data_IF_960725383917
#
_entry.id   IF_960725383917
#
_cell.length_a   1.000
_cell.length_b   1.000
_cell.length_c   1.000
_cell.angle_alpha   90.00
_cell.angle_beta   90.00
_cell.angle_gamma   90.00
#
_symmetry.space_group_name_H-M   'P 1'
#
loop_
_entity.id
_entity.type
_entity.pdbx_description
1 polymer ?
#
# COMPACT_ATOMS: atom_id res chain seq x y z
N UNK A 1 70.60 3.56 -38.00
CA UNK A 1 70.26 4.17 -36.80
C UNK A 1 68.76 4.33 -37.11
N UNK A 2 68.24 3.35 -36.01
CA UNK A 2 66.52 3.17 -36.08
C UNK A 2 66.56 4.69 -35.62
N UNK A 3 65.00 5.32 -35.90
CA UNK A 3 64.44 6.46 -35.28
C UNK A 3 63.97 6.47 -33.99
N UNK A 4 64.01 6.74 -33.43
CA UNK A 4 63.21 6.79 -32.20
C UNK A 4 61.81 7.42 -31.49
N UNK A 5 61.31 7.42 -32.83
CA UNK A 5 59.66 8.62 -32.79
C UNK A 5 58.53 7.34 -32.62
N UNK A 6 58.32 6.34 -31.81
CA UNK A 6 56.87 5.48 -32.10
C UNK A 6 56.81 4.84 -31.17
N UNK A 7 57.11 5.40 -29.94
CA UNK A 7 56.32 4.78 -28.79
C UNK A 7 55.66 5.83 -27.49
N UNK A 8 55.48 6.97 -27.93
CA UNK A 8 54.66 7.81 -27.18
C UNK A 8 53.16 8.05 -26.87
N UNK A 9 52.83 7.26 -27.89
CA UNK A 9 51.13 6.67 -28.52
C UNK A 9 50.11 5.87 -27.88
N UNK A 10 51.35 4.80 -27.00
CA UNK A 10 50.20 3.61 -26.46
C UNK A 10 50.05 3.95 -25.09
N UNK A 11 50.30 4.75 -24.18
CA UNK A 11 50.29 5.09 -22.77
C UNK A 11 49.43 5.69 -22.75
N UNK A 12 48.59 6.37 -23.31
CA UNK A 12 47.64 7.32 -22.90
C UNK A 12 46.29 6.58 -23.08
N UNK A 13 45.80 5.48 -23.79
CA UNK A 13 44.32 4.91 -23.71
C UNK A 13 44.33 4.01 -22.56
N UNK A 14 45.41 3.62 -22.12
CA UNK A 14 44.85 2.04 -21.29
C UNK A 14 44.58 3.14 -19.75
N UNK A 15 44.80 4.14 -19.48
CA UNK A 15 44.77 5.14 -18.48
C UNK A 15 43.20 5.48 -18.14
N UNK A 16 42.17 5.66 -19.05
CA UNK A 16 40.86 6.09 -19.29
C UNK A 16 39.95 5.15 -19.03
N UNK A 17 40.38 3.52 -18.78
CA UNK A 17 39.27 2.68 -18.94
C UNK A 17 39.65 2.16 -17.45
N UNK A 18 40.48 2.22 -16.48
CA UNK A 18 41.00 1.87 -15.17
C UNK A 18 40.07 3.10 -14.45
N UNK A 19 39.64 4.28 -14.89
CA UNK A 19 39.04 5.26 -13.76
C UNK A 19 37.65 5.23 -14.13
N UNK A 20 36.72 4.77 -15.01
CA UNK A 20 35.53 4.39 -15.27
C UNK A 20 35.15 3.21 -14.73
N UNK A 21 35.57 1.91 -14.34
CA UNK A 21 35.63 0.56 -13.61
C UNK A 21 35.20 1.11 -11.95
N UNK A 22 36.54 1.86 -11.50
CA UNK A 22 36.15 2.52 -10.11
C UNK A 22 35.16 3.05 -9.82
N UNK A 23 34.64 4.06 -10.56
CA UNK A 23 33.29 4.72 -10.67
C UNK A 23 32.27 3.97 -10.40
N UNK A 24 32.17 2.83 -10.58
CA UNK A 24 30.53 2.13 -10.67
C UNK A 24 30.86 1.21 -9.42
N UNK A 25 31.88 0.92 -8.72
CA UNK A 25 32.23 -0.05 -7.39
C UNK A 25 31.41 1.07 -6.21
N UNK A 26 31.15 2.43 -6.36
CA UNK A 26 30.83 3.25 -5.08
C UNK A 26 29.16 3.34 -5.03
N UNK A 27 28.59 2.68 -5.68
CA UNK A 27 27.34 2.65 -5.06
C UNK A 27 27.08 1.82 -4.19
N UNK A 28 26.81 2.16 -2.93
CA UNK A 28 26.21 1.49 -1.56
C UNK A 28 24.80 0.72 -1.97
N UNK A 29 25.08 -0.32 -1.81
CA UNK A 29 24.21 -1.82 -2.15
C UNK A 29 23.51 -1.33 -0.51
N UNK A 30 22.67 -0.93 -0.43
CA UNK A 30 21.80 -0.67 0.53
C UNK A 30 21.92 -2.22 0.78
N UNK A 31 22.54 -2.52 1.83
CA UNK A 31 22.27 -4.47 2.98
C UNK A 31 20.97 -4.09 3.85
N UNK A 32 20.01 -4.76 2.84
CA UNK A 32 18.57 -4.43 3.39
C UNK A 32 18.66 -6.08 4.64
N UNK A 33 18.69 -5.42 5.93
CA UNK A 33 19.11 -6.53 6.77
C UNK A 33 17.42 -6.78 7.59
N UNK A 34 17.17 -7.54 6.63
CA UNK A 34 15.83 -8.71 7.15
C UNK A 34 15.87 -8.99 8.66
N UNK A 35 15.42 -8.89 9.70
CA UNK A 35 15.56 -9.69 10.96
C UNK A 35 15.39 -11.08 10.91
N UNK A 36 16.44 -11.57 10.73
CA UNK A 36 16.55 -12.94 10.77
C UNK A 36 15.17 -14.07 11.27
N UNK A 37 14.36 -13.53 11.75
CA UNK A 37 13.44 -14.17 12.17
C UNK A 37 12.03 -13.54 11.46
N UNK A 38 12.38 -14.83 10.95
CA UNK A 38 10.35 -14.38 10.30
C UNK A 38 9.76 -13.45 9.73
N UNK A 39 8.84 -14.05 8.62
CA UNK A 39 7.88 -13.16 8.09
C UNK A 39 7.12 -12.61 8.97
N UNK A 40 6.71 -11.51 9.20
CA UNK A 40 5.18 -10.80 10.18
C UNK A 40 4.25 -11.86 10.42
N UNK A 41 3.88 -12.37 11.81
CA UNK A 41 3.17 -13.33 12.10
C UNK A 41 1.87 -12.74 11.35
N UNK A 42 0.87 -13.70 10.54
CA UNK A 42 -0.08 -13.84 10.18
C UNK A 42 -0.66 -15.01 9.38
N UNK A 43 -1.94 -15.33 9.44
CA UNK A 43 -2.46 -16.13 8.81
C UNK A 43 -3.45 -15.34 7.72
N UNK A 44 -3.70 -16.33 6.58
CA UNK A 44 -4.89 -15.92 5.38
C UNK A 44 -6.15 -17.06 5.68
N UNK A 45 -7.06 -16.62 5.11
CA UNK A 45 -8.72 -17.38 5.50
C UNK A 45 -8.20 -17.95 4.56
N UNK A 46 -8.58 -19.44 5.21
CA UNK A 46 -8.88 -20.77 4.22
C UNK A 46 -9.25 -20.39 2.82
N UNK A 47 -10.97 -19.34 3.04
CA UNK A 47 -11.48 -19.34 1.47
C UNK A 47 -11.63 -17.52 1.57
N UNK A 48 -11.87 -16.64 0.70
CA UNK A 48 -12.33 -15.22 0.74
C UNK A 48 -13.55 -15.91 0.07
N UNK A 49 -14.44 -14.24 0.02
CA UNK A 49 -15.66 -14.94 -0.15
C UNK A 49 -15.95 -14.62 -1.25
N UNK A 50 -16.77 -15.56 -2.15
CA UNK A 50 -16.91 -15.48 -3.37
C UNK A 50 -17.66 -14.62 -3.64
N UNK A 51 -19.43 -14.73 -3.14
CA UNK A 51 -20.42 -14.26 -3.38
C UNK A 51 -20.86 -15.10 -4.30
N UNK A 52 -22.22 -15.46 -4.49
CA UNK A 52 -23.29 -15.98 -5.21
C UNK A 52 -23.07 -15.67 -7.06
N UNK A 53 -23.57 -16.06 -7.71
CA UNK A 53 -23.88 -16.01 -9.04
C UNK A 53 -24.77 -15.18 -9.15
N UNK A 54 -25.81 -14.98 -8.22
CA UNK A 54 -26.85 -14.28 -8.16
C UNK A 54 -26.59 -12.94 -7.02
N UNK A 55 -27.12 -11.77 -7.29
CA UNK A 55 -26.95 -11.27 -6.25
C UNK A 55 -28.48 -11.31 -5.12
N UNK A 56 -29.05 -11.79 -5.61
CA UNK A 56 -30.14 -12.32 -5.11
C UNK A 56 -30.50 -13.59 -4.58
N UNK A 57 -29.47 -14.55 -4.46
CA UNK A 57 -29.05 -15.60 -3.71
C UNK A 57 -27.39 -15.57 -2.83
N UNK A 58 -27.25 -14.43 -2.68
CA UNK A 58 -25.96 -14.55 -2.20
C UNK A 58 -26.27 -14.20 -0.80
N UNK A 59 -25.75 -15.07 0.48
CA UNK A 59 -25.77 -14.84 1.82
C UNK A 59 -24.51 -14.72 2.26
N UNK A 60 -23.30 -13.96 1.58
CA UNK A 60 -22.04 -13.65 2.24
C UNK A 60 -22.21 -11.92 2.63
N UNK A 61 -21.39 -11.56 3.22
CA UNK A 61 -21.49 -10.21 3.72
C UNK A 61 -21.29 -9.23 2.53
N UNK A 62 -21.52 -8.12 2.80
CA UNK A 62 -20.96 -6.98 1.60
C UNK A 62 -19.48 -6.73 1.75
N UNK A 63 -18.84 -7.26 3.22
CA UNK A 63 -17.29 -6.68 2.68
C UNK A 63 -16.87 -8.10 4.05
N UNK A 64 -15.87 -8.89 4.00
CA UNK A 64 -15.31 -10.24 4.46
C UNK A 64 -14.13 -8.90 5.02
N UNK A 65 -14.20 -9.04 6.27
CA UNK A 65 -13.17 -8.97 7.00
C UNK A 65 -12.18 -9.52 7.90
N UNK A 66 -11.01 -9.87 7.43
CA UNK A 66 -10.07 -11.07 8.27
C UNK A 66 -8.80 -10.35 8.80
N UNK A 67 -9.15 -10.83 10.14
CA UNK A 67 -7.52 -10.22 10.82
C UNK A 67 -6.88 -11.01 10.40
N UNK A 68 -5.62 -10.63 9.54
CA UNK A 68 -4.63 -11.24 9.66
C UNK A 68 -3.31 -11.46 10.23
N UNK A 69 -3.01 -10.45 11.56
CA UNK A 69 -2.86 -9.92 12.71
C UNK A 69 -3.40 -9.31 13.56
N UNK A 70 -2.77 -9.01 14.20
CA UNK A 70 -3.22 -8.28 15.93
C UNK A 70 -3.19 -6.50 14.90
N UNK A 71 -2.35 -6.04 14.16
CA UNK A 71 -2.13 -4.55 13.68
C UNK A 71 -2.54 -4.82 12.11
N UNK A 72 -3.36 -5.87 11.42
CA UNK A 72 -3.67 -5.90 10.16
C UNK A 72 -4.47 -6.74 9.40
N UNK A 73 -5.61 -5.81 8.63
CA UNK A 73 -6.67 -6.78 8.57
C UNK A 73 -6.85 -6.29 7.17
N UNK A 74 -7.74 -7.39 6.85
CA UNK A 74 -7.66 -7.65 5.02
C UNK A 74 -9.10 -7.47 4.50
N UNK A 75 -9.38 -6.56 3.81
CA UNK A 75 -11.16 -6.73 3.40
C UNK A 75 -11.14 -6.94 1.84
N UNK A 76 -12.12 -7.80 1.79
CA UNK A 76 -12.89 -7.93 0.74
C UNK A 76 -13.90 -7.37 0.54
N UNK A 77 -14.35 -6.58 -0.79
CA UNK A 77 -15.65 -6.49 -1.76
C UNK A 77 -16.17 -8.11 -2.04
N UNK A 78 -17.96 -8.33 -1.32
CA UNK A 78 -18.99 -9.11 -1.97
C UNK A 78 -18.66 -8.77 -3.49
N UNK A 79 -18.15 -10.13 -4.47
CA UNK A 79 -18.55 -10.24 -5.84
C UNK A 79 -19.95 -10.23 -6.65
N UNK A 80 -21.04 -10.79 -5.31
CA UNK A 80 -22.40 -10.66 -5.91
C UNK A 80 -22.78 -9.05 -5.93
N UNK A 81 -22.03 -7.64 -5.43
CA UNK A 81 -22.30 -6.49 -5.13
C UNK A 81 -21.11 -6.05 -6.45
N UNK A 82 -20.08 -6.59 -6.93
CA UNK A 82 -19.19 -5.76 -7.89
C UNK A 82 -18.15 -7.09 -8.19
N UNK A 83 -17.90 -7.36 -9.89
CA UNK A 83 -17.42 -8.06 -10.13
C UNK A 83 -16.14 -8.57 -9.63
N UNK A 84 -15.16 -7.17 -9.49
CA UNK A 84 -13.84 -6.76 -9.02
C UNK A 84 -13.90 -7.42 -7.86
N UNK A 85 -14.38 -7.55 -7.33
CA UNK A 85 -14.21 -8.16 -5.51
C UNK A 85 -12.57 -7.56 -5.40
N UNK A 86 -12.54 -6.10 -5.17
CA UNK A 86 -11.64 -5.26 -4.64
C UNK A 86 -11.11 -5.85 -3.09
N UNK A 87 -10.03 -6.03 -2.77
CA UNK A 87 -9.62 -6.01 -2.04
C UNK A 87 -9.20 -4.53 -1.05
N UNK A 88 -8.81 -4.69 0.41
CA UNK A 88 -8.46 -2.96 0.77
C UNK A 88 -7.91 -3.91 2.29
N UNK A 89 -7.36 -2.95 2.46
CA UNK A 89 -6.02 -3.13 3.92
C UNK A 89 -6.33 -2.16 4.71
N UNK A 90 -6.53 -3.00 6.22
CA UNK A 90 -6.43 -1.37 7.20
C UNK A 90 -5.25 -1.82 8.37
N UNK A 91 -4.52 -1.12 8.72
CA UNK A 91 -3.14 -1.12 9.62
C UNK A 91 -3.27 -0.05 10.41
N UNK A 92 -3.25 -0.35 11.74
CA UNK A 92 -3.31 0.06 13.14
C UNK A 92 -2.16 0.28 13.59
N UNK A 93 -1.54 1.55 14.02
CA UNK A 93 -0.73 1.66 14.95
C UNK A 93 -1.13 2.41 16.26
N UNK A 94 -0.08 3.39 16.76
CA UNK A 94 -0.31 3.68 18.10
C UNK A 94 -1.66 5.29 17.84
N UNK A 95 -2.29 4.68 17.70
CA UNK A 95 -3.65 6.38 18.05
C UNK A 95 -3.77 6.66 16.58
N UNK A 96 -3.36 5.52 15.54
CA UNK A 96 -3.32 5.88 14.23
C UNK A 96 -4.04 4.57 13.15
N UNK A 97 -4.85 4.48 12.26
CA UNK A 97 -5.29 3.56 11.68
C UNK A 97 -4.56 4.23 10.22
N UNK A 98 -4.50 3.39 9.23
CA UNK A 98 -4.40 3.69 7.71
C UNK A 98 -5.30 2.54 6.85
N UNK A 99 -6.55 3.09 5.92
CA UNK A 99 -6.56 2.56 5.33
C UNK A 99 -6.21 2.64 3.80
N UNK A 100 -6.12 1.46 3.26
CA UNK A 100 -5.08 1.50 1.71
C UNK A 100 -6.96 1.02 0.68
N UNK A 101 -6.77 1.76 0.37
CA UNK A 101 -8.03 1.34 -0.72
C UNK A 101 -9.54 1.19 -0.40
N UNK A 102 -10.56 2.14 -1.36
CA UNK A 102 -11.76 1.97 -0.68
C UNK A 102 -12.85 0.92 -1.75
N UNK A 103 -12.57 0.00 -2.71
CA UNK A 103 -13.06 -0.76 -2.88
C UNK A 103 -13.73 -0.44 -4.38
N UNK A 104 -14.74 -1.09 -4.96
CA UNK A 104 -15.25 -1.04 -6.71
C UNK A 104 -16.85 -0.11 -6.22
N UNK A 105 -17.35 0.02 -5.18
CA UNK A 105 -18.72 0.19 -5.10
C UNK A 105 -18.63 1.08 -4.32
N UNK A 106 -19.52 2.63 -5.03
CA UNK A 106 -19.58 4.00 -4.32
C UNK A 106 -20.69 3.60 -3.15
N UNK A 107 -21.80 3.32 -3.54
CA UNK A 107 -22.88 3.38 -2.74
C UNK A 107 -23.12 2.37 -1.49
N UNK A 108 -22.87 3.38 -0.46
CA UNK A 108 -23.52 2.73 1.20
C UNK A 108 -24.13 1.86 1.35
N UNK A 109 -25.46 1.71 0.67
CA UNK A 109 -26.59 1.15 0.62
C UNK A 109 -26.00 -0.49 0.22
N UNK A 110 -25.20 -0.37 -0.79
CA UNK A 110 -24.59 -2.09 -1.23
C UNK A 110 -23.35 -2.38 -0.52
N UNK A 111 -22.60 -1.17 -0.94
CA UNK A 111 -21.07 -1.23 0.07
C UNK A 111 -20.67 -0.85 1.03
N UNK A 112 -21.50 -0.77 2.52
CA UNK A 112 -21.24 -0.29 3.59
C UNK A 112 -19.76 0.25 4.50
N UNK A 113 -18.95 0.16 3.29
CA UNK A 113 -17.01 0.10 3.54
C UNK A 113 -17.02 1.42 5.01
N UNK A 114 -17.50 2.32 5.10
CA UNK A 114 -17.24 3.20 6.37
C UNK A 114 -17.68 2.55 7.91
N UNK A 115 -18.91 2.20 7.64
CA UNK A 115 -19.76 1.71 8.77
C UNK A 115 -18.69 0.58 9.04
N UNK A 116 -18.27 -0.54 8.05
CA UNK A 116 -17.43 -1.78 8.62
C UNK A 116 -16.16 -1.24 8.98
N UNK A 117 -15.43 -0.35 8.70
CA UNK A 117 -14.09 0.25 9.45
C UNK A 117 -14.34 0.80 10.54
N UNK A 118 -15.25 1.70 10.78
CA UNK A 118 -15.82 2.74 12.05
C UNK A 118 -15.84 1.52 13.23
N UNK A 119 -16.72 0.17 12.78
CA UNK A 119 -16.88 -1.12 13.71
C UNK A 119 -15.81 -1.98 13.47
N UNK A 120 -14.71 -1.92 12.69
CA UNK A 120 -13.41 -2.70 13.14
C UNK A 120 -12.81 -1.67 13.97
N UNK A 121 -12.42 -0.15 13.51
CA UNK A 121 -11.30 0.61 14.56
C UNK A 121 -12.01 0.29 15.89
N UNK A 122 -13.40 0.72 16.55
CA UNK A 122 -13.84 0.50 17.72
C UNK A 122 -13.88 -0.93 18.38
N UNK A 123 -14.02 -2.04 17.58
CA UNK A 123 -13.61 -3.26 18.09
C UNK A 123 -12.04 -3.31 18.57
N UNK A 124 -11.00 -2.65 17.78
CA UNK A 124 -9.46 -3.28 17.66
C UNK A 124 -9.29 -2.04 18.99
N UNK A 125 -9.83 -0.62 18.95
CA UNK A 125 -9.73 -0.28 20.69
C UNK A 125 -9.60 -0.45 21.68
N UNK A 126 -11.07 -1.25 21.65
CA UNK A 126 -11.51 -2.21 23.26
C UNK A 126 -10.71 -3.09 23.25
N UNK A 127 -10.27 -3.61 21.99
CA UNK A 127 -9.25 -5.05 22.69
C UNK A 127 -7.93 -4.34 23.03
N UNK A 128 -7.10 -3.69 22.66
CA UNK A 128 -6.04 -2.84 22.87
C UNK A 128 -5.76 -2.04 23.85
N UNK A 129 -7.19 -1.54 24.17
CA UNK A 129 -7.10 -0.25 25.33
C UNK A 129 -6.93 1.32 24.97
N UNK A 130 -6.91 1.58 23.74
CA UNK A 130 -6.46 2.52 22.68
C UNK A 130 -7.72 3.38 22.45
N UNK A 131 -7.72 4.65 22.45
CA UNK A 131 -9.12 4.99 22.23
C UNK A 131 -8.73 6.47 21.05
N UNK A 132 -9.88 7.01 20.13
CA UNK A 132 -9.50 8.74 19.33
C UNK A 132 -8.51 8.05 18.46
N UNK A 133 -8.62 6.62 17.86
CA UNK A 133 -7.53 6.25 16.84
C UNK A 133 -7.78 7.42 15.63
N UNK A 134 -7.01 7.96 15.04
CA UNK A 134 -6.96 9.13 13.84
C UNK A 134 -7.42 8.04 12.99
N UNK A 135 -8.09 8.15 11.42
CA UNK A 135 -8.07 7.48 10.14
C UNK A 135 -7.30 8.00 9.46
N UNK A 136 -6.37 7.64 8.84
CA UNK A 136 -5.52 7.99 7.04
C UNK A 136 -6.10 7.35 6.63
N UNK A 137 -6.96 7.72 5.33
CA UNK A 137 -7.61 6.64 3.87
C UNK A 137 -6.74 7.49 2.58
N UNK A 138 -6.15 6.11 2.01
CA UNK A 138 -5.05 6.53 1.28
C UNK A 138 -5.48 5.31 0.20
N UNK A 139 -4.89 5.60 -1.50
CA UNK A 139 -4.92 4.53 -2.40
C UNK A 139 -3.53 4.18 -2.51
N UNK A 140 -3.73 3.20 -3.65
CA UNK A 140 -2.52 2.15 -4.01
C UNK A 140 -1.82 3.16 -5.09
N UNK A 141 -3.72 3.03 -6.02
CA UNK A 141 -3.18 3.61 -7.14
C UNK A 141 -4.77 4.51 -7.95
N UNK A 142 -4.31 5.09 -8.51
CA UNK A 142 -5.49 5.95 -8.76
C UNK A 142 -6.83 5.03 -10.07
N UNK A 143 -7.09 4.06 -9.52
CA UNK A 143 -8.13 3.19 -10.87
C UNK A 143 -9.27 3.27 -9.96
N UNK A 144 -10.82 3.14 -10.63
CA UNK A 144 -11.86 3.23 -9.90
C UNK A 144 -12.19 2.75 -8.73
N UNK A 145 -12.01 1.09 -9.27
CA UNK A 145 -12.31 0.20 -8.44
C UNK A 145 -10.99 0.24 -7.35
N UNK A 146 -10.75 1.08 -6.83
CA UNK A 146 -9.25 1.16 -5.76
C UNK A 146 -9.90 2.62 -5.01
N UNK A 147 -10.92 3.66 -5.71
CA UNK A 147 -10.70 4.96 -4.80
C UNK A 147 -12.85 4.71 -4.61
N UNK A 148 -13.58 3.93 -5.21
CA UNK A 148 -15.24 4.38 -5.36
C UNK A 148 -15.62 4.76 -4.06
N UNK A 149 -15.82 4.12 -2.97
CA UNK A 149 -16.40 4.24 -1.43
C UNK A 149 -15.51 5.49 -1.37
N UNK A 150 -14.67 6.35 -1.71
CA UNK A 150 -13.60 7.62 -1.02
C UNK A 150 -14.66 8.84 -0.56
N UNK A 151 -15.89 8.66 -0.77
CA UNK A 151 -16.92 9.27 -0.80
C UNK A 151 -17.50 9.56 0.75
N UNK A 152 -17.48 8.05 1.24
CA UNK A 152 -17.91 7.83 2.62
C UNK A 152 -16.96 8.35 3.51
N UNK A 153 -15.75 8.46 3.60
CA UNK A 153 -14.98 9.03 4.71
C UNK A 153 -14.59 10.47 4.47
N UNK A 154 -15.01 11.15 3.39
CA UNK A 154 -14.59 12.65 3.23
C UNK A 154 -14.87 13.60 4.27
N UNK A 155 -16.02 13.12 4.93
CA UNK A 155 -17.22 14.26 6.26
C UNK A 155 -16.89 13.55 7.53
N UNK A 156 -16.05 11.85 7.41
CA UNK A 156 -15.79 11.18 8.97
C UNK A 156 -14.94 12.17 9.81
N UNK A 157 -15.38 12.46 11.52
CA UNK A 157 -14.60 12.74 11.74
C UNK A 157 -13.26 12.48 12.16
N UNK A 158 -11.93 12.75 12.60
CA UNK A 158 -10.59 12.46 13.02
C UNK A 158 -9.99 11.63 11.87
N UNK A 159 -10.14 11.98 10.62
CA UNK A 159 -10.18 11.33 9.46
C UNK A 159 -9.13 12.39 8.46
N UNK A 160 -7.96 12.19 8.22
CA UNK A 160 -7.26 12.97 6.85
C UNK A 160 -7.41 11.83 5.67
N UNK A 161 -7.98 12.46 4.65
CA UNK A 161 -7.64 12.31 3.16
C UNK A 161 -6.36 12.68 2.38
N UNK A 162 -5.82 11.53 2.28
CA UNK A 162 -4.23 11.91 1.65
C UNK A 162 -4.49 12.28 -0.12
N UNK A 163 -5.61 11.90 -0.70
CA UNK A 163 -6.01 13.03 -1.60
C UNK A 163 -6.01 11.94 -3.01
N UNK A 164 -6.35 12.80 -4.21
CA UNK A 164 -6.40 11.54 -5.36
C UNK A 164 -5.47 11.76 -6.22
N UNK A 165 -4.50 13.04 -6.09
CA UNK A 165 -3.74 13.35 -7.42
C UNK A 165 -2.39 13.20 -6.97
N UNK A 166 -1.48 13.19 -8.12
CA UNK A 166 -0.43 13.51 -7.55
C UNK A 166 0.41 14.36 -6.89
N UNK A 167 -0.20 15.56 -7.32
CA UNK A 167 0.12 16.44 -6.31
C UNK A 167 -0.08 16.51 -4.49
N UNK A 168 -1.51 16.49 -4.43
CA UNK A 168 -1.79 15.73 -3.26
C UNK A 168 -1.21 15.12 -2.65
N UNK A 169 -0.87 13.83 -2.92
CA UNK A 169 -0.22 12.30 -2.59
C UNK A 169 1.10 12.76 -1.99
N UNK A 170 1.88 13.65 -3.24
CA UNK A 170 3.59 14.21 -3.00
C UNK A 170 3.60 15.13 -2.06
N UNK A 171 2.09 16.08 -1.42
CA UNK A 171 2.60 16.71 -0.92
C UNK A 171 1.86 16.39 0.51
N UNK A 172 1.19 15.32 0.75
CA UNK A 172 0.71 14.89 1.95
C UNK A 172 1.91 13.91 2.67
N UNK A 173 2.77 13.10 1.36
CA UNK A 173 3.67 12.24 1.99
C UNK A 173 5.51 13.02 2.01
N UNK A 174 5.22 14.53 1.90
CA UNK A 174 6.95 15.07 1.96
C UNK A 174 7.41 14.96 0.53
N UNK A 175 6.97 14.23 -0.64
CA UNK A 175 7.92 13.94 -1.60
C UNK A 175 7.94 14.83 -2.43
N UNK A 176 8.72 15.93 -2.21
CA UNK A 176 9.18 16.92 -2.62
C UNK A 176 10.04 16.84 -4.04
N UNK A 177 11.08 16.12 -3.83
CA UNK A 177 11.95 16.14 -4.89
C UNK A 177 12.08 14.63 -5.16
N UNK A 178 10.85 14.04 -5.59
CA UNK A 178 10.71 12.56 -6.52
C UNK A 178 11.14 13.11 -7.95
N UNK A 179 11.60 12.29 -9.03
CA UNK A 179 12.25 12.73 -9.92
C UNK A 179 10.62 12.16 -10.21
#
# INVERSE_FOLDING_TARGET
>A
MPNPKRYATILSVTFGLFAIELAFSLVPTATLNFPSEGAAPGEFPQQWIHGSKSALDNTDPAVQVHRFNDHTYILRENKAINYEGAFMYVFFGNGVALLIDQGSTSSPALFPLRQVVDELIDAWETEFGQTSTHLIVANSHLHGDHYAAWNQFVDRPNTTMVGLTHEEVTNYWGFTNYP
#
